data_IF_206080276208
#
_entry.id   IF_206080276208
#
_cell.length_a   1.000
_cell.length_b   1.000
_cell.length_c   1.000
_cell.angle_alpha   90.00
_cell.angle_beta   90.00
_cell.angle_gamma   90.00
#
_symmetry.space_group_name_H-M   'P 1'
#
loop_
_entity.id
_entity.type
_entity.pdbx_description
1 polymer ?
#
# COMPACT_ATOMS: atom_id res chain seq x y z
N UNK A 1 19.82 -25.65 -7.90
CA UNK A 1 20.02 -25.11 -7.37
C UNK A 1 18.78 -23.92 -7.68
N UNK A 2 17.95 -23.89 -7.03
CA UNK A 2 16.77 -22.66 -7.10
C UNK A 2 16.94 -22.00 -6.71
N UNK A 3 17.54 -20.99 -7.07
CA UNK A 3 17.50 -19.05 -6.46
C UNK A 3 16.79 -18.80 -6.21
N UNK A 4 15.68 -18.92 -5.65
CA UNK A 4 14.23 -17.91 -4.84
C UNK A 4 15.14 -16.56 -4.81
N UNK A 5 14.59 -15.71 -5.93
CA UNK A 5 14.69 -14.55 -5.57
C UNK A 5 13.18 -14.12 -4.28
N UNK A 6 14.48 -12.94 -3.04
CA UNK A 6 13.70 -13.08 -2.22
C UNK A 6 12.26 -11.87 -2.74
N UNK A 7 10.84 -11.97 -1.60
CA UNK A 7 10.11 -11.27 -1.73
C UNK A 7 10.37 -9.74 -1.46
N UNK A 8 10.21 -8.99 -1.97
CA UNK A 8 10.79 -7.09 -1.95
C UNK A 8 9.60 -6.41 -0.95
N UNK A 9 9.97 -5.95 -0.21
CA UNK A 9 8.36 -5.21 0.53
C UNK A 9 9.12 -4.10 0.35
N UNK A 10 7.86 -3.33 0.17
CA UNK A 10 7.70 -1.67 0.07
C UNK A 10 7.12 -0.95 1.38
N UNK A 11 7.42 -0.08 1.79
CA UNK A 11 7.41 0.51 2.63
C UNK A 11 6.60 2.34 2.65
N UNK A 12 5.37 2.64 2.84
CA UNK A 12 5.29 3.95 2.17
C UNK A 12 5.90 4.69 3.70
N UNK A 13 6.47 5.94 3.26
CA UNK A 13 7.21 6.69 4.37
C UNK A 13 6.87 6.61 5.26
N UNK A 14 7.25 6.88 6.81
CA UNK A 14 7.03 7.55 7.38
C UNK A 14 6.91 8.86 7.52
N UNK A 15 5.36 9.46 7.57
CA UNK A 15 5.68 11.21 7.68
C UNK A 15 5.54 11.71 8.53
N UNK A 16 6.65 12.63 8.78
CA UNK A 16 7.30 13.66 9.25
C UNK A 16 6.15 14.43 10.49
N UNK A 17 4.80 14.48 10.61
CA UNK A 17 4.20 14.84 11.41
C UNK A 17 2.71 14.42 10.95
N UNK A 18 1.50 15.09 11.73
CA UNK A 18 -0.04 15.29 11.75
C UNK A 18 -0.64 16.27 10.63
N UNK A 19 0.40 17.14 10.40
CA UNK A 19 0.31 18.19 9.57
C UNK A 19 0.36 18.11 7.78
N UNK A 20 1.48 16.69 7.86
CA UNK A 20 1.30 16.19 6.41
C UNK A 20 -0.27 15.59 5.46
N UNK A 21 -1.11 14.69 6.78
CA UNK A 21 -2.26 14.29 6.42
C UNK A 21 -3.16 15.12 6.18
N UNK A 22 -2.82 16.31 7.09
CA UNK A 22 -4.13 17.30 6.10
C UNK A 22 -3.28 18.23 5.31
N UNK A 23 -2.25 18.44 5.25
CA UNK A 23 -1.69 19.00 3.85
C UNK A 23 -2.40 18.02 2.31
N UNK A 24 -2.44 16.55 2.73
CA UNK A 24 -2.79 15.90 1.64
C UNK A 24 -4.64 15.73 1.29
N UNK A 25 -5.28 16.06 2.44
CA UNK A 25 -6.80 16.10 2.88
C UNK A 25 -6.62 17.24 1.44
N UNK A 26 -6.20 18.35 2.26
CA UNK A 26 -6.83 19.46 1.42
C UNK A 26 -6.17 19.56 0.16
N UNK A 27 -5.20 19.16 -0.60
CA UNK A 27 -4.34 19.19 -2.00
C UNK A 27 -5.96 18.29 -2.49
N UNK A 28 -6.45 17.17 -2.61
CA UNK A 28 -7.39 16.18 -2.13
C UNK A 28 -9.03 17.44 -2.98
N UNK A 29 -9.27 17.69 -1.44
CA UNK A 29 -10.69 18.97 -1.56
C UNK A 29 -10.80 19.57 -2.74
N UNK A 30 -8.67 20.26 -3.10
CA UNK A 30 -8.62 21.38 -4.27
C UNK A 30 -8.89 21.22 -5.63
N UNK A 31 -8.05 19.59 -5.45
CA UNK A 31 -8.15 18.87 -7.12
C UNK A 31 -9.78 18.92 -7.35
N UNK A 32 -10.79 18.06 -6.11
CA UNK A 32 -11.55 18.31 -6.11
C UNK A 32 -13.21 19.63 -6.78
N UNK A 33 -12.36 20.61 -6.01
CA UNK A 33 -12.77 21.83 -6.52
C UNK A 33 -12.48 22.52 -7.77
N UNK A 34 -11.42 22.18 -8.02
CA UNK A 34 -10.88 22.28 -9.71
C UNK A 34 -11.50 21.38 -10.78
N UNK A 35 -11.97 20.15 -10.50
CA UNK A 35 -12.25 19.39 -11.86
C UNK A 35 -13.55 20.02 -11.36
N UNK A 36 -14.44 20.51 -10.37
CA UNK A 36 -15.76 20.80 -10.70
C UNK A 36 -15.86 21.88 -11.45
N UNK A 37 -15.00 23.15 -11.23
CA UNK A 37 -14.79 24.56 -12.33
C UNK A 37 -14.77 23.81 -13.78
N UNK A 38 -13.61 23.24 -13.35
CA UNK A 38 -12.95 23.33 -15.23
C UNK A 38 -14.31 22.70 -15.88
N UNK A 39 -15.52 21.40 -14.89
CA UNK A 39 -16.07 20.41 -15.72
C UNK A 39 -17.27 21.48 -15.90
N UNK A 40 -17.79 22.06 -15.45
CA UNK A 40 -18.84 23.15 -15.40
C UNK A 40 -18.44 24.22 -16.29
N UNK A 41 -17.47 25.26 -16.53
CA UNK A 41 -17.05 25.96 -17.66
C UNK A 41 -17.09 25.19 -19.14
N UNK A 42 -16.54 24.06 -18.48
CA UNK A 42 -16.44 23.10 -19.93
C UNK A 42 -17.76 22.91 -20.36
N UNK A 43 -18.61 22.40 -19.64
CA UNK A 43 -20.42 22.37 -20.20
C UNK A 43 -20.89 23.62 -20.42
N UNK A 44 -20.51 24.87 -20.18
CA UNK A 44 -21.64 26.04 -19.99
C UNK A 44 -20.60 26.35 -21.63
N UNK A 45 -19.65 26.28 -21.75
CA UNK A 45 -18.89 26.87 -23.27
C UNK A 45 -19.64 26.05 -24.47
N UNK A 46 -20.22 24.52 -24.22
CA UNK A 46 -20.92 24.37 -25.00
C UNK A 46 -22.39 24.05 -24.92
N UNK A 47 -23.02 25.37 -24.08
CA UNK A 47 -24.26 25.75 -23.64
C UNK A 47 -25.23 24.65 -23.06
N UNK A 48 -24.25 23.99 -22.53
CA UNK A 48 -25.08 22.75 -21.40
C UNK A 48 -25.04 22.75 -19.83
N UNK A 49 -25.87 21.99 -19.28
CA UNK A 49 -25.50 22.14 -17.96
C UNK A 49 -24.76 20.79 -17.80
N UNK A 50 -23.87 20.79 -16.38
CA UNK A 50 -23.38 19.91 -15.86
C UNK A 50 -23.41 20.01 -14.38
N UNK A 51 -23.46 19.14 -13.93
CA UNK A 51 -23.87 18.52 -12.49
C UNK A 51 -22.35 17.45 -12.30
N UNK A 52 -21.68 17.73 -11.15
CA UNK A 52 -20.41 17.11 -10.17
C UNK A 52 -20.61 16.98 -9.20
N UNK A 53 -20.88 15.23 -9.35
CA UNK A 53 -20.65 14.81 -7.95
C UNK A 53 -19.27 14.19 -7.62
N UNK A 54 -18.85 14.28 -6.40
CA UNK A 54 -17.68 13.76 -5.66
C UNK A 54 -17.58 12.98 -4.64
N UNK A 55 -16.83 11.80 -4.62
CA UNK A 55 -17.25 10.92 -3.63
C UNK A 55 -15.56 10.65 -2.99
N UNK A 56 -15.42 11.56 -2.30
CA UNK A 56 -14.06 11.29 -1.28
C UNK A 56 -14.22 10.41 -0.53
N UNK A 57 -13.37 9.03 -0.98
CA UNK A 57 -13.13 8.08 -0.53
C UNK A 57 -12.01 7.61 0.78
N UNK A 58 -11.05 7.95 0.14
CA UNK A 58 -9.74 7.34 0.90
C UNK A 58 -8.82 8.68 1.39
N UNK A 59 -8.58 8.55 2.55
CA UNK A 59 -7.16 9.50 2.87
C UNK A 59 -5.86 8.75 2.47
N UNK A 60 -4.70 9.49 2.60
CA UNK A 60 -3.67 9.03 2.34
C UNK A 60 -3.26 8.18 3.35
N UNK A 61 -2.10 6.91 2.50
CA UNK A 61 -1.91 5.78 3.67
C UNK A 61 -0.44 6.68 3.98
N UNK A 62 -0.58 6.29 5.52
CA UNK A 62 0.43 7.12 6.27
C UNK A 62 0.81 6.37 7.61
N UNK A 63 1.67 5.63 7.12
CA UNK A 63 2.47 4.75 8.29
C UNK A 63 2.62 5.54 9.95
N UNK A 64 2.81 5.17 10.94
CA UNK A 64 3.46 5.39 11.77
C UNK A 64 4.65 4.31 12.19
N UNK A 65 6.01 5.57 12.23
CA UNK A 65 7.37 5.07 12.47
C UNK A 65 7.38 4.23 12.95
N UNK A 66 6.84 3.79 14.66
CA UNK A 66 7.18 2.61 15.05
C UNK A 66 6.59 1.55 14.88
N UNK A 67 5.66 1.21 14.40
CA UNK A 67 5.01 0.15 13.45
C UNK A 67 5.70 -0.20 12.36
N UNK A 68 5.83 0.84 11.83
CA UNK A 68 6.46 0.57 10.39
C UNK A 68 8.19 0.23 10.33
N UNK A 69 8.88 0.42 11.74
CA UNK A 69 10.10 -0.38 11.99
C UNK A 69 9.74 -1.61 12.47
N UNK A 70 8.87 -1.87 13.71
CA UNK A 70 8.69 -2.77 14.03
C UNK A 70 8.32 -4.06 12.83
N UNK A 71 7.59 -3.77 11.77
CA UNK A 71 7.27 -4.99 11.07
C UNK A 71 8.39 -4.80 9.70
N UNK A 72 9.09 -3.70 9.31
CA UNK A 72 10.37 -3.94 9.06
C UNK A 72 11.27 -5.17 9.66
N UNK A 73 11.26 -5.33 10.84
CA UNK A 73 12.67 -5.80 11.70
C UNK A 73 11.46 -7.68 11.48
N UNK A 74 10.49 -7.99 11.34
CA UNK A 74 9.71 -8.67 11.58
C UNK A 74 10.07 -9.21 10.09
N UNK A 75 9.93 -8.53 8.64
CA UNK A 75 9.95 -9.08 7.69
C UNK A 75 11.44 -9.12 7.51
N UNK A 76 12.49 -8.84 8.10
CA UNK A 76 14.09 -8.35 7.78
C UNK A 76 14.25 -10.02 8.56
N UNK A 77 13.73 -10.90 9.73
CA UNK A 77 14.35 -11.40 10.44
C UNK A 77 13.56 -12.59 9.50
N UNK A 78 12.28 -12.66 8.96
CA UNK A 78 12.10 -13.61 8.15
C UNK A 78 12.70 -14.10 6.62
N UNK A 79 13.05 -13.12 5.78
CA UNK A 79 13.40 -12.99 4.43
C UNK A 79 14.52 -12.24 4.27
N UNK A 80 15.28 -11.85 5.71
CA UNK A 80 16.86 -11.19 5.61
C UNK A 80 16.43 -9.74 4.95
N UNK A 81 17.40 -8.73 5.30
CA UNK A 81 17.39 -7.30 5.30
C UNK A 81 17.31 -6.90 3.77
N UNK A 82 17.76 -7.68 2.64
CA UNK A 82 17.76 -7.33 1.21
C UNK A 82 16.58 -7.13 0.62
N UNK A 83 15.20 -7.95 1.58
CA UNK A 83 13.89 -7.73 0.61
C UNK A 83 13.52 -6.42 1.29
N UNK A 84 14.18 -5.76 1.85
CA UNK A 84 13.63 -4.57 2.15
C UNK A 84 13.65 -2.98 1.59
N UNK A 85 14.84 -3.69 0.31
CA UNK A 85 14.76 -2.40 -0.73
C UNK A 85 13.89 -2.58 -2.23
N UNK A 86 12.82 -2.18 -1.19
CA UNK A 86 11.56 -2.75 -2.48
C UNK A 86 11.88 -1.44 -3.19
N UNK A 87 12.15 -1.92 -4.92
CA UNK A 87 11.86 -1.28 -6.25
C UNK A 87 11.04 -0.70 -6.64
N UNK A 88 9.59 -0.39 -5.97
CA UNK A 88 8.72 0.30 -5.92
C UNK A 88 8.97 1.85 -5.59
N UNK A 89 8.68 2.91 -6.24
CA UNK A 89 8.66 4.28 -6.61
C UNK A 89 7.44 4.52 -5.43
N UNK A 90 7.70 5.49 -4.50
CA UNK A 90 6.75 6.29 -3.65
C UNK A 90 6.50 7.78 -3.86
N UNK A 91 5.81 8.26 -3.44
CA UNK A 91 4.29 7.65 -3.36
C UNK A 91 3.63 6.85 -4.85
N UNK A 92 2.77 5.90 -4.86
CA UNK A 92 2.17 5.50 -5.29
C UNK A 92 0.55 6.09 -5.49
N UNK A 93 -0.13 6.20 -6.96
CA UNK A 93 -1.24 6.95 -6.99
C UNK A 93 -1.94 6.10 -6.73
N UNK A 94 -2.56 4.98 -5.75
CA UNK A 94 -3.30 4.13 -5.67
C UNK A 94 -4.25 4.47 -4.54
N UNK A 95 -5.25 3.80 -4.42
CA UNK A 95 -6.63 4.22 -3.43
C UNK A 95 -6.34 2.61 -2.56
N UNK A 96 -6.63 2.90 -1.11
CA UNK A 96 -5.89 2.08 -0.26
C UNK A 96 -6.85 2.45 1.06
N UNK A 97 -7.96 1.22 1.61
CA UNK A 97 -8.76 1.51 2.72
C UNK A 97 -8.14 1.48 3.76
N UNK A 98 -6.84 0.94 4.04
CA UNK A 98 -6.18 0.61 5.30
C UNK A 98 -5.77 1.93 5.82
N UNK A 99 -5.85 3.20 5.15
CA UNK A 99 -5.78 4.34 5.44
C UNK A 99 -6.68 4.79 6.57
N UNK A 100 -7.97 4.61 6.57
CA UNK A 100 -8.91 4.50 7.63
C UNK A 100 -8.11 4.22 9.03
N UNK A 101 -8.20 2.66 8.66
CA UNK A 101 -7.39 1.95 10.09
C UNK A 101 -6.31 3.05 10.60
N UNK A 102 -5.29 3.39 9.82
CA UNK A 102 -4.08 4.34 10.35
C UNK A 102 -4.44 5.60 11.17
N UNK A 103 -5.84 5.99 10.91
CA UNK A 103 -6.12 7.44 11.30
C UNK A 103 -6.79 7.15 12.64
N UNK A 104 -7.09 5.79 12.81
CA UNK A 104 -7.58 5.79 14.26
C UNK A 104 -6.69 4.53 15.02
N UNK A 105 -5.79 4.01 15.07
CA UNK A 105 -4.75 2.99 15.38
C UNK A 105 -3.64 3.16 15.00
N UNK A 106 -1.96 3.50 15.73
CA UNK A 106 -0.90 3.47 15.21
C UNK A 106 -0.78 1.92 14.57
N UNK A 107 -0.20 2.00 13.17
CA UNK A 107 0.28 0.50 11.97
C UNK A 107 0.76 1.00 11.51
N UNK A 108 0.83 -0.16 10.28
CA UNK A 108 1.61 -0.12 9.29
C UNK A 108 1.15 -0.69 8.25
N UNK A 109 1.38 -0.12 7.08
CA UNK A 109 0.64 -0.97 5.84
C UNK A 109 2.17 -1.23 4.86
N UNK A 110 2.42 -2.46 4.07
CA UNK A 110 3.61 -2.58 3.30
C UNK A 110 3.43 -3.29 2.05
N UNK A 111 3.28 -3.25 1.13
CA UNK A 111 3.57 -4.04 -0.01
C UNK A 111 4.40 -5.07 -0.12
N UNK A 112 4.14 -6.20 -0.48
CA UNK A 112 4.83 -7.42 -0.29
C UNK A 112 4.66 -8.13 -1.95
N UNK A 113 6.25 -7.67 -2.64
CA UNK A 113 6.33 -8.37 -4.10
C UNK A 113 6.00 -10.00 -4.06
N UNK A 114 4.68 -10.73 -4.39
CA UNK A 114 4.18 -11.36 -4.77
C UNK A 114 5.06 -12.63 -6.26
N UNK A 115 5.93 -11.43 -6.87
CA UNK A 115 6.88 -12.05 -7.85
C UNK A 115 7.33 -13.32 -7.18
N UNK A 116 7.75 -14.10 -8.53
CA UNK A 116 9.02 -15.45 -8.59
C UNK A 116 9.33 -14.89 -10.00
N UNK A 117 10.23 -16.67 -10.11
CA UNK A 117 10.89 -17.22 -11.47
C UNK A 117 9.70 -17.00 -12.39
N UNK A 118 8.81 -17.83 -11.71
CA UNK A 118 7.18 -17.95 -12.66
C UNK A 118 6.41 -16.81 -12.92
N UNK A 119 6.35 -16.68 -14.44
CA UNK A 119 5.84 -15.60 -15.07
C UNK A 119 4.35 -15.58 -14.94
N UNK A 120 3.38 -16.41 -14.09
CA UNK A 120 2.47 -16.15 -14.01
C UNK A 120 2.23 -15.47 -12.26
N UNK A 121 2.96 -15.56 -11.52
CA UNK A 121 2.81 -14.55 -10.43
C UNK A 121 3.21 -13.14 -10.63
N UNK A 122 3.69 -12.60 -11.99
CA UNK A 122 3.96 -11.72 -12.45
C UNK A 122 3.11 -10.50 -13.10
N UNK A 123 1.72 -11.02 -12.89
CA UNK A 123 0.34 -10.75 -13.11
C UNK A 123 -0.34 -10.16 -12.00
N UNK A 124 0.00 -8.53 -12.80
CA UNK A 124 -0.82 -7.75 -11.97
C UNK A 124 -1.57 -8.00 -11.12
N UNK A 125 -2.09 -7.06 -9.62
CA UNK A 125 -3.12 -7.71 -8.58
C UNK A 125 -4.56 -6.77 -9.88
N UNK A 126 -5.96 -7.10 -9.64
CA UNK A 126 -7.17 -7.09 -10.51
C UNK A 126 -7.01 -7.52 -11.57
N UNK A 127 -5.89 -8.15 -12.31
CA UNK A 127 -5.89 -9.03 -13.53
C UNK A 127 -6.85 -10.48 -13.51
N UNK A 128 -7.80 -10.51 -14.15
CA UNK A 128 -8.33 -12.36 -14.29
C UNK A 128 -7.31 -13.17 -14.18
N UNK A 129 -5.86 -12.98 -14.88
CA UNK A 129 -5.16 -14.13 -14.51
C UNK A 129 -4.31 -13.84 -13.38
N UNK A 130 -4.24 -13.02 -12.15
CA UNK A 130 -3.52 -13.20 -11.16
C UNK A 130 -3.62 -14.34 -10.97
N UNK A 131 -2.01 -15.01 -10.18
CA UNK A 131 -2.20 -16.40 -9.73
C UNK A 131 -1.47 -15.35 -8.47
N UNK A 132 -1.75 -16.11 -7.08
CA UNK A 132 -1.02 -15.82 -5.85
C UNK A 132 0.14 -16.84 -5.78
N UNK A 133 1.49 -16.15 -5.16
CA UNK A 133 2.43 -17.25 -5.24
C UNK A 133 2.24 -17.79 -3.36
N UNK A 134 1.72 -19.07 -3.58
CA UNK A 134 1.20 -19.43 -2.32
C UNK A 134 2.77 -20.00 -1.51
N UNK A 135 3.77 -19.86 -2.06
CA UNK A 135 5.20 -19.85 -1.15
C UNK A 135 5.03 -18.70 -0.52
N UNK A 136 4.29 -17.49 -0.48
CA UNK A 136 4.62 -17.02 0.61
C UNK A 136 3.59 -16.72 1.34
N UNK A 137 2.54 -17.63 1.68
CA UNK A 137 1.42 -18.26 3.06
C UNK A 137 2.33 -18.43 4.41
N UNK A 138 2.72 -19.40 3.95
CA UNK A 138 3.62 -20.04 5.54
C UNK A 138 4.58 -18.85 5.67
N UNK A 139 5.87 -18.09 5.08
CA UNK A 139 6.47 -16.82 5.71
C UNK A 139 5.58 -15.79 6.43
N UNK A 140 4.50 -15.21 5.61
CA UNK A 140 3.51 -14.17 6.29
C UNK A 140 3.40 -14.59 7.05
N UNK A 141 2.79 -15.70 7.66
CA UNK A 141 1.99 -15.83 8.86
C UNK A 141 3.10 -15.90 9.69
N UNK A 142 4.55 -16.21 9.59
CA UNK A 142 5.22 -16.37 10.59
C UNK A 142 5.85 -14.52 11.08
N UNK A 143 5.81 -13.89 10.11
CA UNK A 143 5.92 -12.41 10.10
C UNK A 143 4.70 -11.67 10.74
N UNK A 144 3.59 -12.17 10.89
CA UNK A 144 2.13 -11.68 11.14
C UNK A 144 2.87 -12.56 12.82
N UNK A 145 2.94 -13.58 13.07
CA UNK A 145 2.95 -14.34 14.54
C UNK A 145 4.09 -13.23 15.11
N UNK A 146 5.22 -13.06 14.55
CA UNK A 146 6.00 -12.32 15.14
C UNK A 146 5.60 -10.63 15.09
N UNK A 147 5.01 -10.44 14.90
CA UNK A 147 4.19 -9.24 15.18
C UNK A 147 3.01 -9.08 16.56
N UNK A 148 2.70 -10.17 15.84
CA UNK A 148 1.56 -10.28 17.61
C UNK A 148 1.75 -10.76 18.76
N UNK A 149 3.85 -11.12 18.84
CA UNK A 149 4.07 -12.34 19.80
C UNK A 149 3.44 -13.25 20.21
N UNK A 150 3.12 -13.90 18.97
CA UNK A 150 2.32 -15.30 19.22
C UNK A 150 3.49 -15.98 18.82
N UNK A 151 3.29 -17.30 19.39
CA UNK A 151 4.39 -19.00 18.90
C UNK A 151 4.41 -18.82 17.47
N UNK A 152 5.52 -18.73 16.67
CA UNK A 152 6.05 -18.77 15.80
C UNK A 152 5.49 -20.22 14.64
N UNK A 153 4.72 -20.74 13.73
CA UNK A 153 4.68 -21.54 13.37
C UNK A 153 5.26 -22.10 12.77
N UNK A 154 5.95 -23.65 13.14
CA UNK A 154 6.35 -24.71 12.31
C UNK A 154 6.76 -24.24 11.15
N UNK A 155 8.60 -24.33 10.86
CA UNK A 155 8.98 -24.00 9.29
C UNK A 155 8.58 -25.71 9.08
N UNK A 156 7.97 -26.08 7.55
CA UNK A 156 7.26 -26.71 6.86
C UNK A 156 8.93 -26.92 6.90
N UNK A 157 9.01 -28.94 6.63
CA UNK A 157 10.18 -29.58 5.94
C UNK A 157 9.52 -29.47 4.36
#
# INVERSE_FOLDING_TARGET
TVVHRPARATFAPPRRRTTDADADDRDRDRLGELMTEIATATAAGYGVGCEVELFPRYGPTVNHAEEAACYRGALAAEFGTAVLDGGTRLPIMASEDFSYYLRERPGAFALVGAGGEETRHQVPCHSARYDFNDALIAPMARVYARLAGAPLPAQGE
#
